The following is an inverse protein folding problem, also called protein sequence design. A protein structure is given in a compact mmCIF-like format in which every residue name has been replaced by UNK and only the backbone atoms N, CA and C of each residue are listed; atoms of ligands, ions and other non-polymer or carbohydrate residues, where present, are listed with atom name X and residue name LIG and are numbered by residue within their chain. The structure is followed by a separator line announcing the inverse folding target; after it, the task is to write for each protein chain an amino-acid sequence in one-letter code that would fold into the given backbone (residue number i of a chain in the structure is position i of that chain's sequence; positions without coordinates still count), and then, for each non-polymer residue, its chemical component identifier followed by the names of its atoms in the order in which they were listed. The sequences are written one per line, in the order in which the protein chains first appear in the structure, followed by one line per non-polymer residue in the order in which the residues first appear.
data_IF_118945890621
#
_entry.id   IF_118945890621
#
_cell.length_a   1.000
_cell.length_b   1.000
_cell.length_c   1.000
_cell.angle_alpha   90.00
_cell.angle_beta   90.00
_cell.angle_gamma   90.00
#
_symmetry.space_group_name_H-M   'P 1'
#
loop_
_entity.id
_entity.type
_entity.pdbx_description
1 polymer ?
#
# COMPACT_ATOMS: atom_id res chain seq x y z
N UNK A 1 24.00 2.53 22.43
CA UNK A 1 23.61 1.39 21.65
C UNK A 1 22.33 0.86 21.35
N UNK A 2 22.47 0.85 19.75
CA UNK A 2 20.97 0.67 19.43
C UNK A 2 20.39 -0.64 19.15
N UNK A 3 19.12 -0.56 20.35
CA UNK A 3 18.30 -1.70 20.40
C UNK A 3 17.64 -2.42 19.51
N UNK A 4 17.18 -3.43 19.70
CA UNK A 4 16.19 -4.32 18.37
C UNK A 4 14.82 -3.63 18.01
N UNK A 5 14.23 -2.89 18.95
CA UNK A 5 13.39 -2.06 18.93
C UNK A 5 13.15 -0.38 18.04
N UNK A 6 14.93 0.03 17.87
CA UNK A 6 15.46 1.32 17.67
C UNK A 6 15.21 0.95 16.12
N UNK A 7 15.13 -0.40 15.76
CA UNK A 7 15.17 -0.95 14.41
C UNK A 7 14.17 -0.61 13.42
N UNK A 8 13.22 -0.44 14.28
CA UNK A 8 11.65 -0.30 14.07
C UNK A 8 11.22 1.17 13.50
N UNK A 9 12.17 2.37 14.65
CA UNK A 9 11.82 3.49 14.22
C UNK A 9 12.36 4.28 13.42
N UNK A 10 11.17 5.12 12.23
CA UNK A 10 11.07 5.80 11.10
C UNK A 10 11.51 7.46 11.52
N UNK A 11 11.94 7.25 12.45
CA UNK A 11 12.42 8.91 12.76
C UNK A 11 13.57 9.70 12.31
N UNK A 12 13.10 10.58 11.16
CA UNK A 12 13.54 11.51 10.03
C UNK A 12 13.58 10.55 9.19
N UNK A 13 12.57 10.30 8.55
CA UNK A 13 11.71 9.30 7.25
C UNK A 13 11.00 10.46 6.97
N UNK A 14 10.77 10.29 5.50
CA UNK A 14 9.71 10.72 4.69
C UNK A 14 8.26 9.63 4.20
N UNK A 15 7.55 9.49 4.05
CA UNK A 15 6.61 8.33 3.65
C UNK A 15 5.46 8.89 3.02
N UNK A 16 5.65 8.43 1.45
CA UNK A 16 4.56 8.55 0.67
C UNK A 16 3.25 7.51 0.79
N UNK A 17 1.92 8.18 1.46
CA UNK A 17 0.76 6.93 1.37
C UNK A 17 0.25 7.04 0.28
N UNK A 18 -0.32 6.50 -0.70
CA UNK A 18 -1.47 6.48 -1.28
C UNK A 18 -2.49 5.60 -1.06
N UNK A 19 -4.05 6.87 -1.62
CA UNK A 19 -5.02 6.28 -1.23
C UNK A 19 -5.20 6.55 0.14
N UNK A 20 -4.89 7.76 0.96
CA UNK A 20 -5.21 7.73 1.93
C UNK A 20 -5.70 8.53 2.62
N UNK A 21 -7.27 8.40 1.82
CA UNK A 21 -8.36 9.64 2.44
C UNK A 21 -9.27 8.34 3.10
N UNK A 22 -9.15 6.82 3.44
CA UNK A 22 -9.96 5.74 4.49
C UNK A 22 -9.17 4.60 4.71
N UNK A 23 -10.35 3.82 5.00
CA UNK A 23 -9.52 2.27 5.46
C UNK A 23 -8.16 2.46 5.45
N UNK A 24 -7.38 0.92 5.14
CA UNK A 24 -6.18 0.59 5.43
C UNK A 24 -5.16 1.80 5.19
N UNK A 25 -5.33 2.92 4.28
CA UNK A 25 -4.34 3.80 4.21
C UNK A 25 -4.37 4.42 5.34
N UNK A 26 -5.37 5.00 6.03
CA UNK A 26 -5.42 5.49 7.05
C UNK A 26 -4.56 5.61 8.51
N UNK A 27 -5.00 3.72 8.56
CA UNK A 27 -4.25 3.03 9.34
C UNK A 27 -2.95 3.17 9.37
N UNK A 28 -2.29 3.43 8.08
CA UNK A 28 -1.00 3.27 7.61
C UNK A 28 -0.16 4.18 7.66
N UNK A 29 -0.96 5.55 7.27
CA UNK A 29 -0.55 6.63 7.51
C UNK A 29 -0.43 6.90 9.35
N UNK A 30 -1.33 6.54 9.63
CA UNK A 30 -1.00 6.30 11.58
C UNK A 30 0.28 6.15 12.01
N UNK A 31 0.20 4.81 11.66
CA UNK A 31 1.38 3.96 12.32
C UNK A 31 2.71 4.52 11.88
N UNK A 32 2.64 4.82 10.58
CA UNK A 32 3.90 5.60 10.11
C UNK A 32 4.64 6.79 10.66
N UNK A 33 3.20 7.68 11.12
CA UNK A 33 3.83 8.66 12.08
C UNK A 33 3.95 8.20 13.15
N UNK A 34 3.17 7.61 14.06
CA UNK A 34 3.54 6.87 15.24
C UNK A 34 5.04 6.17 15.09
N UNK A 35 5.36 5.38 14.29
CA UNK A 35 7.10 5.15 14.11
C UNK A 35 8.27 6.39 13.78
N UNK A 36 7.66 7.69 13.69
CA UNK A 36 8.19 9.00 13.55
C UNK A 36 8.81 9.21 12.17
N UNK A 37 7.68 8.65 10.95
CA UNK A 37 8.09 9.68 9.73
C UNK A 37 7.21 10.58 9.84
N UNK A 38 7.36 12.06 9.05
CA UNK A 38 6.78 12.80 8.17
C UNK A 38 6.35 11.89 7.06
N UNK A 39 5.15 12.82 6.85
CA UNK A 39 4.06 12.17 5.67
C UNK A 39 3.79 13.17 4.29
N UNK A 40 3.25 12.62 3.72
CA UNK A 40 2.45 12.70 2.01
C UNK A 40 1.63 11.70 1.59
N UNK A 41 0.74 12.06 2.04
CA UNK A 41 -0.90 11.87 2.02
C UNK A 41 -1.80 12.16 0.58
N UNK A 42 -1.55 11.14 -0.57
CA UNK A 42 -1.95 11.26 -1.55
C UNK A 42 -3.33 10.52 -2.26
N UNK A 43 -4.52 10.99 -2.59
CA UNK A 43 -5.75 10.73 -2.82
C UNK A 43 -6.65 11.79 -3.54
N UNK A 44 -7.90 11.24 -4.28
CA UNK A 44 -8.74 11.97 -5.22
C UNK A 44 -9.38 13.27 -4.33
N UNK A 45 -9.49 12.76 -3.14
CA UNK A 45 -10.39 13.20 -2.05
C UNK A 45 -9.71 14.21 -0.94
N UNK A 46 -9.69 15.52 -1.41
CA UNK A 46 -8.90 16.21 -0.82
C UNK A 46 -9.29 16.71 0.64
N UNK A 47 -10.78 16.63 0.70
CA UNK A 47 -11.51 16.70 2.28
C UNK A 47 -10.95 15.76 3.08
N UNK A 48 -11.21 14.80 2.89
CA UNK A 48 -10.97 13.40 3.74
C UNK A 48 -9.72 13.15 4.45
N UNK A 49 -8.10 13.74 3.05
CA UNK A 49 -6.80 13.94 3.51
C UNK A 49 -6.82 14.20 4.72
N UNK A 50 -7.30 15.78 4.72
CA UNK A 50 -7.04 16.24 6.09
C UNK A 50 -7.92 15.74 7.25
N UNK A 51 -8.26 14.86 7.41
CA UNK A 51 -8.70 13.96 8.18
C UNK A 51 -7.46 13.26 8.51
N UNK A 52 -6.80 12.44 7.73
CA UNK A 52 -5.62 11.47 7.96
C UNK A 52 -4.20 12.61 8.36
N UNK A 53 -4.34 13.71 7.95
CA UNK A 53 -3.29 14.70 8.20
C UNK A 53 -3.30 15.20 9.59
N UNK A 54 -4.49 15.28 10.13
CA UNK A 54 -4.67 15.93 11.51
C UNK A 54 -4.47 14.34 12.64
N UNK A 55 -4.60 13.09 12.25
CA UNK A 55 -4.27 12.21 13.24
C UNK A 55 -2.42 11.91 13.00
N UNK A 56 -2.03 12.25 12.23
CA UNK A 56 -0.53 12.66 12.16
C UNK A 56 0.30 13.46 12.99
N UNK A 57 -0.48 14.23 12.88
CA UNK A 57 -0.23 15.75 13.45
C UNK A 57 -0.03 15.74 15.07
N UNK A 58 -1.46 14.74 15.48
CA UNK A 58 -1.39 14.20 16.56
C UNK A 58 -0.41 13.37 17.04
N UNK A 59 0.30 12.32 16.41
CA UNK A 59 1.42 11.80 16.97
C UNK A 59 2.48 12.37 16.77
N UNK A 60 2.88 13.71 16.70
CA UNK A 60 3.99 15.00 16.09
C UNK A 60 4.11 14.87 15.36
N UNK A 61 3.64 14.45 14.48
CA UNK A 61 4.83 14.67 12.81
C UNK A 61 4.17 15.37 11.73
N UNK A 62 5.08 16.16 10.91
CA UNK A 62 4.37 16.81 9.78
C UNK A 62 3.86 16.16 9.07
N UNK A 63 2.68 16.49 7.92
CA UNK A 63 1.81 15.89 7.27
C UNK A 63 1.62 16.76 5.74
N UNK A 64 1.78 16.87 4.76
CA UNK A 64 1.05 17.37 3.55
C UNK A 64 0.15 16.64 3.02
N UNK A 65 -1.16 16.82 2.40
CA UNK A 65 -2.07 16.63 1.93
C UNK A 65 -1.56 16.99 0.00
N UNK A 66 -1.96 15.73 -0.78
CA UNK A 66 -1.67 16.25 -2.27
C UNK A 66 -3.65 15.35 -3.01
N UNK A 67 -3.94 16.29 -3.67
CA UNK A 67 -4.95 15.67 -4.68
C UNK A 67 -4.31 15.61 -5.81
N UNK A 68 -5.15 13.72 -5.81
CA UNK A 68 -4.01 13.42 -6.93
C UNK A 68 -5.22 11.92 -7.51
N UNK A 69 -4.81 11.91 -9.01
CA UNK A 69 -5.65 10.38 -9.44
C UNK A 69 -4.19 9.85 -9.70
N UNK A 70 -3.81 8.82 -9.17
CA UNK A 70 -2.78 7.91 -9.23
C UNK A 70 -3.06 7.16 -11.05
N UNK A 71 -3.99 7.33 -11.63
CA UNK A 71 -4.42 6.26 -13.11
C UNK A 71 -3.98 7.64 -14.52
N UNK A 72 -3.26 8.81 -13.84
CA UNK A 72 -2.54 10.14 -14.19
C UNK A 72 -1.34 9.80 -13.98
N UNK A 73 0.21 9.42 -15.19
CA UNK A 73 1.37 9.47 -14.42
C UNK A 73 2.10 10.90 -14.26
N UNK A 74 1.56 12.34 -14.92
CA UNK A 74 1.78 13.26 -13.94
C UNK A 74 1.16 13.60 -12.53
N UNK A 75 -0.04 13.42 -12.14
CA UNK A 75 -0.19 13.27 -10.73
C UNK A 75 0.79 12.58 -9.59
N UNK A 76 1.15 11.30 -10.24
CA UNK A 76 2.24 10.60 -9.41
C UNK A 76 3.46 11.30 -9.44
N UNK A 77 4.01 12.21 -10.49
CA UNK A 77 5.36 12.49 -10.42
C UNK A 77 4.75 14.03 -9.70
N UNK A 78 3.80 14.63 -9.45
CA UNK A 78 3.41 16.47 -9.03
C UNK A 78 3.41 15.63 -7.27
N UNK A 79 2.91 14.53 -6.68
CA UNK A 79 3.11 13.58 -5.41
C UNK A 79 4.33 13.61 -5.15
N UNK A 80 5.46 13.60 -5.54
CA UNK A 80 6.66 13.22 -5.25
C UNK A 80 7.70 14.66 -5.25
N UNK A 81 6.98 15.20 -6.04
CA UNK A 81 7.63 16.64 -6.42
C UNK A 81 7.13 17.47 -4.94
N UNK A 82 6.33 17.25 -4.95
CA UNK A 82 5.22 17.74 -3.05
C UNK A 82 6.34 17.48 -2.22
N UNK A 83 6.43 16.37 -2.14
CA UNK A 83 6.95 15.65 -1.15
C UNK A 83 8.83 16.43 -0.75
N UNK A 84 9.64 16.11 -2.25
CA UNK A 84 10.87 16.78 -2.06
C UNK A 84 10.91 18.65 -2.14
N UNK A 85 9.89 19.35 -2.41
CA UNK A 85 9.55 20.16 -2.32
C UNK A 85 9.27 20.72 -0.29
N UNK A 86 8.74 20.21 -0.06
CA UNK A 86 8.42 20.36 1.52
C UNK A 86 9.30 19.55 2.59
N UNK A 87 9.65 18.46 2.30
CA UNK A 87 11.02 17.58 2.97
C UNK A 87 12.14 17.49 2.64
N UNK A 88 12.59 17.82 1.04
CA UNK A 88 13.72 17.29 0.64
C UNK A 88 14.04 16.02 0.01
N UNK A 89 13.37 15.03 0.79
CA UNK A 89 13.25 14.19 0.75
C UNK A 89 12.43 12.64 0.38
N UNK A 90 12.36 11.27 -0.42
CA UNK A 90 11.62 10.65 0.39
C UNK A 90 12.23 9.25 0.40
N UNK A 91 11.66 8.67 1.53
CA UNK A 91 12.31 7.45 2.11
C UNK A 91 11.54 6.14 1.67
N UNK A 92 10.13 6.48 2.15
CA UNK A 92 9.44 5.04 2.03
C UNK A 92 7.78 5.71 0.82
N UNK A 93 7.70 4.57 0.24
CA UNK A 93 6.36 4.77 -0.76
C UNK A 93 5.73 3.48 -0.04
N UNK A 94 4.27 4.21 0.20
CA UNK A 94 2.90 2.74 0.44
C UNK A 94 2.09 2.87 -0.80
N UNK A 95 2.27 1.91 -1.80
CA UNK A 95 1.40 2.02 -2.62
C UNK A 95 0.29 1.29 -2.72
N UNK A 96 -0.69 1.77 -1.58
CA UNK A 96 -2.24 1.08 -1.51
C UNK A 96 -3.03 1.64 -2.01
N UNK A 97 -3.19 2.85 -2.88
CA UNK A 97 -4.58 3.32 -3.54
C UNK A 97 -4.91 2.19 -4.54
N UNK A 98 -6.35 2.06 -4.91
CA UNK A 98 -6.91 0.76 -5.08
C UNK A 98 -8.18 0.92 -5.75
N UNK A 99 -8.89 0.32 -6.48
CA UNK A 99 -10.12 -0.14 -6.49
C UNK A 99 -10.47 -1.79 -6.80
N UNK A 100 -11.23 -1.86 -6.18
CA UNK A 100 -12.27 -2.92 -6.66
C UNK A 100 -12.89 -3.24 -7.14
N UNK A 101 -13.38 -4.43 -7.69
CA UNK A 101 -14.68 -4.82 -8.70
C UNK A 101 -15.16 -6.12 -8.60
N UNK A 102 -16.35 -6.09 -8.50
CA UNK A 102 -16.60 -7.72 -8.49
C UNK A 102 -18.09 -8.05 -9.57
N UNK A 103 -17.46 -7.97 -10.82
CA UNK A 103 -18.19 -8.13 -11.92
C UNK A 103 -17.92 -9.37 -12.56
N UNK A 104 -18.78 -10.01 -13.17
CA UNK A 104 -18.68 -11.59 -13.65
C UNK A 104 -17.73 -10.97 -14.78
N UNK A 105 -17.32 -12.05 -15.46
CA UNK A 105 -16.25 -11.92 -16.48
C UNK A 105 -16.64 -11.56 -17.85
N UNK A 106 -17.90 -12.06 -17.96
CA UNK A 106 -18.52 -12.14 -19.73
C UNK A 106 -19.78 -10.93 -19.28
N UNK A 107 -19.47 -10.02 -18.39
CA UNK A 107 -20.05 -8.91 -18.57
C UNK A 107 -19.28 -7.51 -17.52
N UNK A 108 -18.03 -7.48 -17.44
CA UNK A 108 -17.22 -6.87 -17.38
C UNK A 108 -16.78 -5.92 -19.06
N UNK A 109 -16.97 -5.00 -18.67
CA UNK A 109 -16.59 -4.02 -19.67
C UNK A 109 -15.23 -3.82 -20.13
N UNK A 110 -14.31 -3.41 -21.19
CA UNK A 110 -13.05 -3.08 -21.53
C UNK A 110 -12.64 -1.28 -20.59
N UNK A 111 -13.47 -1.13 -20.61
CA UNK A 111 -13.64 0.01 -19.89
C UNK A 111 -13.13 0.18 -18.56
N UNK A 112 -14.16 -1.14 -17.50
CA UNK A 112 -14.55 -1.42 -16.33
C UNK A 112 -12.74 -1.87 -15.98
N UNK A 113 -12.26 -3.22 -16.98
CA UNK A 113 -11.29 -3.13 -16.83
C UNK A 113 -9.99 -2.97 -16.77
N UNK A 114 -9.84 -1.87 -17.58
CA UNK A 114 -8.79 -0.89 -17.64
C UNK A 114 -8.89 0.26 -16.47
N UNK A 115 -9.94 0.67 -16.16
CA UNK A 115 -9.87 1.50 -15.08
C UNK A 115 -9.17 0.88 -13.79
N UNK A 116 -9.43 -0.72 -13.80
CA UNK A 116 -9.17 -0.84 -12.71
C UNK A 116 -7.55 -2.04 -12.77
N UNK A 117 -6.52 -2.27 -13.70
CA UNK A 117 -5.55 -2.04 -14.17
C UNK A 117 -4.78 -0.72 -14.30
N UNK A 118 -5.49 0.41 -14.86
CA UNK A 118 -4.78 2.01 -14.37
C UNK A 118 -4.11 2.27 -13.26
N UNK A 119 -5.25 2.12 -12.03
CA UNK A 119 -5.02 2.36 -10.77
C UNK A 119 -4.56 1.77 -9.67
N UNK A 120 -4.85 0.06 -10.29
CA UNK A 120 -4.06 -0.63 -8.82
C UNK A 120 -2.76 -1.48 -9.05
N UNK A 121 -2.34 -1.05 -10.89
CA UNK A 121 -0.95 -1.39 -11.25
C UNK A 121 -0.33 -0.18 -12.13
N UNK A 122 -0.85 0.37 -12.93
CA UNK A 122 -0.35 1.26 -14.12
C UNK A 122 0.42 2.53 -12.50
N UNK A 123 -0.86 3.19 -11.96
CA UNK A 123 -0.64 4.10 -10.91
C UNK A 123 0.66 3.51 -9.66
N UNK A 124 0.78 2.53 -9.30
CA UNK A 124 1.81 1.91 -8.31
C UNK A 124 2.89 2.03 -9.27
N UNK A 125 3.18 1.78 -10.96
CA UNK A 125 4.08 1.41 -11.11
C UNK A 125 4.88 3.54 -11.61
N UNK A 126 3.82 4.05 -11.66
CA UNK A 126 3.69 5.59 -11.65
C UNK A 126 4.77 5.87 -10.62
N UNK A 127 4.36 6.13 -9.57
CA UNK A 127 5.02 6.15 -8.55
C UNK A 127 6.26 5.73 -7.98
N UNK A 128 5.83 4.63 -7.97
CA UNK A 128 7.07 4.07 -8.25
C UNK A 128 8.57 4.30 -8.71
N UNK A 129 7.94 4.43 -10.06
CA UNK A 129 9.16 5.46 -11.18
C UNK A 129 9.51 6.33 -10.45
N UNK A 130 8.39 7.66 -10.05
CA UNK A 130 8.60 8.74 -10.05
C UNK A 130 9.60 8.53 -8.61
N UNK A 131 9.45 7.76 -7.44
CA UNK A 131 10.19 7.81 -6.19
C UNK A 131 10.94 7.03 -6.21
N UNK A 132 11.57 6.63 -7.09
CA UNK A 132 12.70 5.57 -7.56
C UNK A 132 13.81 5.89 -8.11
N UNK A 133 13.30 7.51 -9.00
CA UNK A 133 14.38 8.16 -9.85
C UNK A 133 15.17 9.85 -8.86
N UNK A 134 14.55 9.85 -7.01
CA UNK A 134 14.51 10.48 -6.39
C UNK A 134 15.57 9.94 -4.58
N UNK A 135 14.36 8.70 -4.42
CA UNK A 135 14.92 8.34 -3.40
C UNK A 135 16.31 7.21 -3.48
N UNK A 136 16.76 7.47 -1.71
CA UNK A 136 18.09 7.67 -1.65
C UNK A 136 18.45 6.48 -1.19
N UNK A 137 19.60 5.50 -0.72
CA UNK A 137 20.14 4.22 -0.68
C UNK A 137 19.48 4.22 0.77
N UNK A 138 18.64 2.56 1.34
CA UNK A 138 18.31 2.84 2.61
C UNK A 138 16.65 2.86 2.43
N UNK A 139 16.37 3.50 0.86
CA UNK A 139 14.49 3.39 1.22
C UNK A 139 13.74 2.06 0.70
N UNK A 140 12.72 2.24 1.36
CA UNK A 140 11.57 1.41 1.03
C UNK A 140 10.32 1.56 -0.10
N UNK A 141 10.11 0.53 -1.25
CA UNK A 141 8.66 0.67 -1.80
C UNK A 141 7.88 -0.39 -0.87
N UNK A 142 6.70 -0.12 -0.76
CA UNK A 142 5.59 -1.87 -0.09
C UNK A 142 4.47 -1.49 -1.36
N UNK A 143 4.55 -2.15 -1.78
CA UNK A 143 2.81 -2.57 -2.39
C UNK A 143 2.30 -3.10 -2.01
N UNK A 144 0.75 -2.40 -1.86
CA UNK A 144 -0.31 -3.21 -1.08
C UNK A 144 -1.00 -4.35 -2.05
N UNK A 145 -0.43 -5.20 -2.58
CA UNK A 145 -1.11 -6.35 -3.48
C UNK A 145 -2.37 -6.79 -2.62
N UNK A 146 -2.93 -8.14 -2.72
CA UNK A 146 -4.23 -8.89 -1.72
C UNK A 146 -3.66 -10.19 -2.06
N UNK A 147 -4.39 -10.86 -1.35
CA UNK A 147 -4.65 -12.56 -1.09
C UNK A 147 -5.59 -13.03 -2.57
N UNK A 148 -6.43 -12.76 -3.39
CA UNK A 148 -6.59 -12.33 -4.34
C UNK A 148 -5.82 -12.43 -5.55
N UNK A 149 -4.51 -11.76 -5.33
CA UNK A 149 -3.23 -12.53 -6.46
C UNK A 149 -2.66 -13.43 -6.31
N UNK A 150 -3.08 -14.56 -5.35
CA UNK A 150 -2.50 -15.77 -5.06
C UNK A 150 -3.49 -17.33 -4.96
N UNK A 151 -4.94 -16.35 -4.81
CA UNK A 151 -6.16 -17.72 -4.85
C UNK A 151 -7.19 -16.96 -4.81
N UNK A 152 -8.40 -17.79 -5.87
CA UNK A 152 -9.53 -17.30 -6.02
C UNK A 152 -10.38 -16.99 -4.53
N UNK A 153 -10.66 -15.89 -4.17
CA UNK A 153 -12.01 -16.29 -3.08
C UNK A 153 -13.61 -16.16 -3.55
N UNK A 154 -13.54 -16.55 -4.57
CA UNK A 154 -15.39 -17.25 -5.19
C UNK A 154 -15.72 -15.69 -5.60
N UNK A 155 -15.32 -14.30 -5.35
CA UNK A 155 -16.11 -13.32 -6.07
C UNK A 155 -15.59 -12.92 -7.45
N UNK A 156 -16.22 -12.68 -8.01
CA UNK A 156 -15.60 -12.64 -9.97
C UNK A 156 -14.70 -11.02 -9.89
N UNK A 157 -14.00 -11.29 -10.04
CA UNK A 157 -12.38 -10.02 -9.74
C UNK A 157 -11.65 -10.81 -10.79
N UNK A 158 -11.80 -10.36 -12.01
CA UNK A 158 -11.11 -10.82 -13.05
C UNK A 158 -9.89 -9.26 -13.15
N UNK A 159 -10.59 -8.32 -13.16
CA UNK A 159 -9.33 -7.46 -13.24
C UNK A 159 -9.13 -6.80 -12.35
N UNK A 160 -8.97 -7.26 -11.00
CA UNK A 160 -8.26 -6.97 -9.89
C UNK A 160 -7.78 -8.00 -9.48
N UNK A 161 -7.92 -8.99 -9.26
CA UNK A 161 -6.62 -10.63 -9.03
C UNK A 161 -5.80 -10.14 -10.09
N UNK A 162 -5.96 -9.92 -11.43
CA UNK A 162 -4.78 -9.69 -12.40
C UNK A 162 -3.95 -8.42 -12.13
N UNK A 163 -4.76 -7.74 -11.74
CA UNK A 163 -3.79 -6.01 -11.49
C UNK A 163 -2.97 -6.25 -10.10
N UNK A 164 -3.54 -7.41 -9.29
CA UNK A 164 -2.64 -7.58 -7.85
C UNK A 164 -1.86 -8.95 -8.65
N UNK A 165 -1.66 -9.37 -8.97
CA UNK A 165 -0.82 -10.82 -9.21
C UNK A 165 0.21 -10.12 -9.98
N UNK A 166 0.03 -8.87 -11.10
CA UNK A 166 0.76 -8.23 -11.71
C UNK A 166 1.79 -7.44 -10.88
N UNK A 167 0.78 -6.96 -9.55
CA UNK A 167 1.88 -5.98 -8.86
C UNK A 167 2.97 -6.58 -8.37
N UNK A 168 2.70 -7.91 -7.65
CA UNK A 168 3.49 -8.85 -7.52
C UNK A 168 4.69 -9.24 -8.44
N UNK A 169 4.49 -9.32 -9.72
CA UNK A 169 5.33 -9.49 -10.77
C UNK A 169 6.24 -8.00 -10.67
N UNK A 170 5.53 -6.69 -10.66
CA UNK A 170 6.29 -5.65 -10.68
C UNK A 170 7.34 -5.44 -9.11
N UNK A 171 6.86 -6.27 -8.35
CA UNK A 171 7.35 -5.77 -6.99
C UNK A 171 8.81 -6.56 -7.06
N UNK A 172 8.75 -7.93 -7.67
CA UNK A 172 10.12 -8.44 -7.64
C UNK A 172 10.85 -7.74 -8.74
N UNK A 173 10.60 -7.44 -10.27
CA UNK A 173 11.45 -7.13 -11.13
C UNK A 173 12.37 -5.81 -10.80
N UNK A 174 11.64 -4.98 -9.76
CA UNK A 174 11.73 -3.46 -9.23
C UNK A 174 13.00 -3.94 -8.45
N UNK A 175 12.60 -4.68 -7.44
CA UNK A 175 13.48 -5.06 -6.25
C UNK A 175 15.16 -5.69 -6.67
N UNK A 176 14.87 -6.83 -8.39
CA UNK A 176 16.10 -6.98 -8.61
C UNK A 176 16.43 -5.58 -9.61
N UNK A 177 15.79 -4.46 -10.14
CA UNK A 177 16.79 -3.56 -10.96
C UNK A 177 17.30 -2.49 -9.95
N UNK A 178 16.42 -2.39 -8.24
CA UNK A 178 17.24 -1.50 -7.55
C UNK A 178 17.74 -1.44 -5.92
N UNK A 179 17.57 -2.69 -5.51
CA UNK A 179 18.27 -3.21 -4.61
C UNK A 179 19.90 -2.78 -4.47
N UNK A 180 20.22 -3.79 -5.41
CA UNK A 180 22.06 -3.56 -5.23
C UNK A 180 22.19 -2.01 -5.96
N UNK A 181 21.57 -1.69 -6.89
CA UNK A 181 22.18 -0.15 -7.60
C UNK A 181 21.84 0.88 -6.89
N UNK A 182 20.35 0.66 -6.22
CA UNK A 182 20.32 1.96 -5.36
C UNK A 182 19.90 1.70 -4.41
N UNK A 183 20.06 1.11 -3.56
CA UNK A 183 19.58 0.81 -2.25
C UNK A 183 18.53 0.66 -1.75
N UNK A 184 17.29 0.72 -2.76
CA UNK A 184 16.21 0.57 -2.70
C UNK A 184 15.56 -0.89 -2.50
N UNK A 185 14.75 -1.15 -1.34
CA UNK A 185 14.05 -2.39 -0.87
C UNK A 185 12.17 -1.86 -1.41
N UNK A 186 12.16 -3.26 -2.44
CA UNK A 186 10.68 -3.10 -2.84
C UNK A 186 9.98 -4.37 -2.38
N UNK A 187 9.09 -4.26 -1.54
CA UNK A 187 8.19 -5.64 -0.78
C UNK A 187 6.76 -5.84 -1.54
N UNK A 188 6.20 -6.24 -1.95
CA UNK A 188 4.75 -6.31 -1.24
C UNK A 188 4.32 -7.11 -0.40
N UNK A 189 2.88 -6.47 0.42
CA UNK A 189 2.07 -7.57 1.19
C UNK A 189 0.64 -7.64 0.33
N UNK A 190 0.06 -9.51 0.60
CA UNK A 190 -1.02 -9.85 0.47
C UNK A 190 -1.67 -9.79 1.43
N UNK A 191 -2.61 -8.58 1.73
CA UNK A 191 -3.76 -9.03 2.53
C UNK A 191 -4.68 -10.19 2.54
N UNK A 192 -5.09 -10.04 3.34
CA UNK A 192 -6.67 -11.00 3.30
C UNK A 192 -7.97 -9.86 3.45
N UNK A 193 -8.49 -10.53 4.65
CA UNK A 193 -10.11 -9.82 4.65
C UNK A 193 -9.38 -8.98 5.80
N UNK A 194 -9.59 -7.23 5.77
CA UNK A 194 -9.54 -6.55 6.96
C UNK A 194 -10.85 -5.37 6.51
N UNK A 195 -11.54 -5.02 8.00
CA UNK A 195 -12.19 -4.30 7.49
C UNK A 195 -11.84 -2.87 6.74
N UNK A 196 -12.14 -2.00 5.64
CA UNK A 196 -12.44 -1.05 4.80
C UNK A 196 -13.61 -0.96 4.14
N UNK A 197 -13.51 0.16 3.53
CA UNK A 197 -14.75 0.83 2.42
C UNK A 197 -14.69 -0.18 1.11
N UNK A 198 -13.49 -0.78 0.75
CA UNK A 198 -13.76 -1.95 -0.18
C UNK A 198 -14.00 -3.11 0.06
N UNK A 199 -14.68 -3.36 1.52
CA UNK A 199 -15.17 -4.63 1.75
C UNK A 199 -16.50 -4.57 2.11
N UNK A 200 -16.73 -3.14 2.20
CA UNK A 200 -18.31 -3.12 2.62
C UNK A 200 -18.72 -2.68 1.64
N UNK A 201 -18.16 -2.86 0.25
CA UNK A 201 -19.10 -3.19 -0.86
C UNK A 201 -19.37 -4.97 -1.86
N UNK A 202 -18.78 -5.99 -0.66
CA UNK A 202 -19.28 -7.49 -0.89
C UNK A 202 -20.59 -7.06 -0.54
N UNK A 203 -21.01 -8.53 -0.73
CA UNK A 203 -22.44 -8.71 -0.42
C UNK A 203 -22.58 -9.34 0.98
N UNK A 204 -23.81 -8.76 1.38
CA UNK A 204 -24.34 -9.22 2.58
C UNK A 204 -23.74 -10.57 2.99
N UNK A 205 -22.86 -10.73 4.22
CA UNK A 205 -22.74 -11.46 5.06
C UNK A 205 -21.42 -12.34 4.29
N UNK A 206 -21.20 -12.18 3.22
CA UNK A 206 -19.30 -12.34 2.03
C UNK A 206 -18.62 -12.87 3.45
N UNK A 207 -17.82 -12.28 3.87
CA UNK A 207 -16.67 -12.24 4.80
C UNK A 207 -17.62 -12.98 5.64
N UNK A 208 -18.95 -13.21 6.29
CA UNK A 208 -18.98 -14.01 7.39
C UNK A 208 -18.99 -15.64 6.81
N UNK A 209 -19.15 -15.92 5.75
CA UNK A 209 -18.75 -16.93 4.68
C UNK A 209 -17.84 -17.41 4.69
N UNK A 210 -17.00 -16.13 4.65
CA UNK A 210 -15.24 -16.96 4.35
C UNK A 210 -14.56 -17.12 5.78
N UNK A 211 -15.25 -16.40 6.81
CA UNK A 211 -14.76 -16.85 8.02
C UNK A 211 -14.59 -18.27 8.52
N UNK A 212 -15.54 -19.41 8.21
CA UNK A 212 -14.64 -20.95 8.59
C UNK A 212 -13.28 -21.33 7.86
N UNK A 213 -13.31 -20.57 6.70
CA UNK A 213 -11.92 -21.28 5.84
C UNK A 213 -10.78 -20.24 6.37
N UNK A 214 -10.78 -19.29 7.60
CA UNK A 214 -9.92 -18.33 8.34
C UNK A 214 -9.09 -19.17 9.27
N UNK A 215 -7.76 -19.92 9.38
CA UNK A 215 -7.14 -20.35 10.95
C UNK A 215 -7.50 -19.47 11.64
N UNK A 216 -7.17 -18.21 12.05
CA UNK A 216 -7.31 -17.07 12.33
C UNK A 216 -8.59 -17.04 12.98
N UNK A 217 -9.65 -17.46 12.25
CA UNK A 217 -11.09 -17.55 12.84
C UNK A 217 -12.02 -15.88 12.79
N UNK A 218 -11.10 -15.16 12.24
CA UNK A 218 -11.76 -13.47 12.48
C UNK A 218 -11.19 -12.71 11.41
N UNK A 219 -11.49 -11.87 10.96
CA UNK A 219 -10.63 -10.66 9.94
C UNK A 219 -9.87 -10.32 10.54
N UNK A 220 -8.54 -9.60 9.86
CA UNK A 220 -7.47 -8.92 10.19
C UNK A 220 -8.34 -7.45 11.20
N UNK A 221 -7.43 -7.12 11.64
CA UNK A 221 -7.07 -5.40 12.56
C UNK A 221 -6.71 -4.65 11.29
N UNK A 222 -7.03 -3.13 10.99
CA UNK A 222 -6.04 -2.60 9.94
C UNK A 222 -4.38 -2.31 10.92
N UNK A 223 -4.86 -2.40 12.27
CA UNK A 223 -3.36 -2.06 12.77
C UNK A 223 -2.50 -2.91 13.07
N UNK A 224 -2.86 -5.00 12.50
CA UNK A 224 -2.05 -5.61 12.93
C UNK A 224 -1.14 -5.35 11.18
N UNK A 225 -2.04 -4.47 10.13
CA UNK A 225 -1.18 -4.93 8.89
C UNK A 225 -0.35 -3.64 8.97
N UNK A 226 -0.68 -2.43 9.71
CA UNK A 226 -0.26 -1.04 9.85
C UNK A 226 1.40 -1.55 10.18
N UNK A 227 1.18 -2.30 11.12
CA UNK A 227 2.34 -2.66 12.12
C UNK A 227 3.56 -3.28 11.26
N UNK A 228 2.95 -4.29 10.07
CA UNK A 228 3.47 -5.06 8.98
C UNK A 228 3.92 -3.57 7.95
N UNK A 229 3.41 -3.19 7.65
CA UNK A 229 4.17 -1.73 6.94
C UNK A 229 4.97 -0.66 7.36
N UNK A 230 5.23 -0.66 8.94
CA UNK A 230 6.38 0.03 9.69
C UNK A 230 7.30 -1.10 9.47
N UNK A 231 7.33 -2.25 9.61
CA UNK A 231 8.06 -3.51 9.63
C UNK A 231 8.95 -3.30 8.58
N UNK A 232 7.72 -3.41 7.19
CA UNK A 232 8.75 -2.96 5.89
C UNK A 232 9.51 -2.18 5.90
N UNK A 233 8.71 -0.88 5.79
CA UNK A 233 9.78 0.45 5.69
C UNK A 233 10.90 0.99 6.64
N UNK A 234 10.94 -0.04 7.53
CA UNK A 234 12.24 -0.15 9.00
C UNK A 234 13.22 -0.32 8.54
N UNK A 235 14.60 -0.46 8.92
CA UNK A 235 15.75 -0.53 8.98
C UNK A 235 15.11 -2.33 9.80
N UNK A 236 14.58 -3.06 10.38
CA UNK A 236 14.23 -4.09 10.82
C UNK A 236 14.37 -4.84 9.42
N UNK A 237 13.77 -4.52 8.53
CA UNK A 237 13.32 -5.59 7.15
C UNK A 237 14.30 -5.32 6.32
N UNK A 238 16.24 -4.87 6.67
CA UNK A 238 16.55 -4.29 5.44
C UNK A 238 17.75 -5.76 5.09
N UNK A 239 17.20 -6.62 4.98
CA UNK A 239 17.58 -8.06 4.16
C UNK A 239 16.01 -8.81 3.61
N UNK A 240 15.13 -8.30 3.24
CA UNK A 240 13.93 -8.31 2.49
C UNK A 240 13.63 -7.41 1.57
N UNK A 241 13.61 -7.98 0.47
CA UNK A 241 13.32 -7.67 -0.99
C UNK A 241 13.15 -8.45 -1.76
N UNK A 242 11.83 -7.83 -2.84
CA UNK A 242 11.66 -8.91 -3.79
C UNK A 242 10.81 -9.72 -3.55
N UNK A 243 9.93 -9.91 -2.07
CA UNK A 243 9.09 -10.80 -2.13
C UNK A 243 7.73 -10.09 -1.83
N UNK A 244 6.70 -11.30 -1.20
CA UNK A 244 5.41 -10.66 -0.89
C UNK A 244 5.40 -11.36 0.63
N UNK A 245 5.06 -10.40 1.38
CA UNK A 245 4.37 -11.04 2.45
C UNK A 245 2.84 -11.24 2.89
N UNK A 246 2.30 -12.49 3.00
CA UNK A 246 1.09 -12.87 2.63
C UNK A 246 0.82 -12.52 4.29
N UNK A 247 -0.63 -11.46 4.86
CA UNK A 247 -1.38 -11.31 5.80
C UNK A 247 -2.56 -11.45 5.80
N UNK A 248 -3.05 -12.77 6.24
CA UNK A 248 -4.23 -13.10 5.75
C UNK A 248 -4.81 -14.04 6.74
N UNK A 249 -4.41 -14.09 8.16
CA UNK A 249 -5.10 -15.12 8.70
C UNK A 249 -4.88 -16.89 8.34
N UNK A 250 -4.25 -16.64 7.75
CA UNK A 250 -4.13 -18.21 7.29
C UNK A 250 -4.62 -18.48 6.16
N UNK A 251 -5.88 -17.44 5.40
CA UNK A 251 -6.54 -18.08 4.32
C UNK A 251 -6.06 -19.24 3.24
N UNK A 252 -5.08 -18.28 2.60
CA UNK A 252 -3.87 -19.11 1.53
C UNK A 252 -3.23 -20.40 1.90
N UNK A 253 -3.05 -20.65 3.18
CA UNK A 253 -2.45 -21.47 3.45
C UNK A 253 -2.22 -22.94 3.40
N UNK A 254 -3.91 -23.33 2.30
CA UNK A 254 -3.66 -24.83 1.95
C UNK A 254 -4.89 -24.53 0.50
#
# INVERSE_FOLDING_TARGET
MTTVLDRFRLDGKVAIVTGASSGLGVAFAKALAEAGADLVLAARRAERLEVTRAIAEQAGRRAITVAADLALPEDASAVVEAAIKEFGHVDVLVNNAGKGTAVPATRETPAQFREVIDINLNGCYWMAQACGRVMPPGSAIINIASVAALASGGLPQAAYSASKAGLIGLTRDLAVQWTGRKGIRVTAIAPGFFPSEMTDQFPDGYVDSQLPRLPAGRPGDPEELAATVVFLASPAAGYITGTTLVVDGGLTAF
#
